data_IF_984921500498
#
_entry.id   IF_984921500498
#
_cell.length_a   1.000
_cell.length_b   1.000
_cell.length_c   1.000
_cell.angle_alpha   90.00
_cell.angle_beta   90.00
_cell.angle_gamma   90.00
#
_symmetry.space_group_name_H-M   'P 1'
#
loop_
_entity.id
_entity.type
_entity.pdbx_description
1 polymer ?
#
# COMPACT_ATOMS: atom_id res chain seq x y z
N UNK A 1 -29.37 -20.31 0.37
CA UNK A 1 -29.36 -20.14 -1.37
C UNK A 1 -29.63 -20.10 -1.88
N UNK A 2 -30.51 -19.48 -3.02
CA UNK A 2 -30.71 -19.22 -4.23
C UNK A 2 -30.01 -19.72 -5.29
N UNK A 3 -30.39 -21.34 -5.43
CA UNK A 3 -29.76 -22.07 -6.97
C UNK A 3 -28.92 -21.27 -7.38
N UNK A 4 -29.23 -19.92 -7.90
CA UNK A 4 -28.79 -19.48 -8.98
C UNK A 4 -27.98 -17.98 -8.34
N UNK A 5 -27.66 -17.75 -7.00
CA UNK A 5 -27.37 -16.76 -6.40
C UNK A 5 -25.31 -16.45 -7.06
N UNK A 6 -24.71 -17.75 -6.77
CA UNK A 6 -23.48 -17.59 -7.36
C UNK A 6 -23.14 -17.65 -8.97
N UNK A 7 -23.87 -17.75 -9.63
CA UNK A 7 -24.10 -17.47 -10.91
C UNK A 7 -23.99 -15.68 -11.56
N UNK A 8 -25.41 -15.95 -10.61
CA UNK A 8 -25.62 -14.37 -10.51
C UNK A 8 -24.60 -13.25 -10.34
N UNK A 9 -23.72 -13.38 -9.09
CA UNK A 9 -22.63 -12.45 -8.99
C UNK A 9 -21.65 -12.93 -9.65
N UNK A 10 -21.07 -14.13 -10.44
CA UNK A 10 -20.59 -14.32 -11.40
C UNK A 10 -20.07 -13.63 -12.37
N UNK A 11 -21.56 -13.65 -12.86
CA UNK A 11 -21.44 -13.26 -14.59
C UNK A 11 -21.33 -11.43 -14.01
N UNK A 12 -22.26 -11.02 -12.85
CA UNK A 12 -21.64 -9.29 -12.75
C UNK A 12 -20.58 -9.34 -12.45
N UNK A 13 -19.39 -9.83 -11.68
CA UNK A 13 -18.01 -9.72 -11.64
C UNK A 13 -17.77 -9.61 -13.24
N UNK A 14 -17.70 -10.92 -14.07
CA UNK A 14 -17.41 -10.99 -15.63
C UNK A 14 -17.77 -9.58 -16.24
N UNK A 15 -18.79 -8.90 -15.97
CA UNK A 15 -19.09 -8.16 -16.58
C UNK A 15 -18.37 -6.29 -15.87
N UNK A 16 -17.87 -6.41 -15.21
CA UNK A 16 -17.20 -5.38 -14.65
C UNK A 16 -15.72 -5.63 -14.63
N UNK A 17 -14.93 -6.61 -15.58
CA UNK A 17 -13.67 -7.20 -15.71
C UNK A 17 -13.56 -7.46 -16.95
N UNK A 18 -14.19 -7.52 -17.84
CA UNK A 18 -14.23 -7.53 -19.31
C UNK A 18 -13.26 -6.29 -19.58
N UNK A 19 -12.50 -6.47 -20.84
CA UNK A 19 -12.09 -4.87 -21.45
C UNK A 19 -13.04 -3.81 -21.92
N UNK A 20 -12.27 -2.68 -21.44
CA UNK A 20 -13.57 -1.79 -22.01
C UNK A 20 -13.98 -2.12 -23.77
N UNK A 21 -15.22 -1.80 -24.13
CA UNK A 21 -15.58 -1.56 -25.39
C UNK A 21 -16.02 -2.98 -25.86
N UNK A 22 -15.87 -4.25 -25.08
CA UNK A 22 -16.15 -6.07 -25.14
C UNK A 22 -17.24 -5.71 -25.09
N UNK A 23 -17.59 -6.80 -25.52
CA UNK A 23 -19.36 -7.77 -25.24
C UNK A 23 -19.27 -8.72 -24.67
N UNK A 24 -19.45 -9.10 -23.74
CA UNK A 24 -19.52 -10.55 -22.95
C UNK A 24 -19.50 -11.72 -23.09
N UNK A 25 -20.69 -11.32 -24.22
CA UNK A 25 -21.42 -13.22 -25.08
C UNK A 25 -19.75 -13.13 -26.04
N UNK A 26 -19.36 -11.93 -26.90
CA UNK A 26 -18.23 -12.82 -27.61
C UNK A 26 -16.85 -12.99 -26.74
N UNK A 27 -16.34 -12.41 -25.58
CA UNK A 27 -15.72 -12.48 -24.84
C UNK A 27 -15.29 -13.84 -24.22
N UNK A 28 -16.52 -14.22 -23.71
CA UNK A 28 -16.72 -16.51 -23.30
C UNK A 28 -16.92 -16.42 -24.75
N UNK A 29 -17.22 -16.82 -25.97
CA UNK A 29 -17.35 -17.11 -27.27
C UNK A 29 -15.71 -17.89 -27.25
N UNK A 30 -14.97 -16.34 -27.80
CA UNK A 30 -13.34 -16.92 -27.77
C UNK A 30 -12.89 -17.30 -26.55
N UNK A 31 -13.00 -17.13 -25.14
CA UNK A 31 -12.15 -17.69 -24.19
C UNK A 31 -12.41 -19.00 -24.37
N UNK A 32 -13.51 -19.39 -24.19
CA UNK A 32 -14.38 -20.92 -23.54
C UNK A 32 -14.15 -21.49 -25.13
N UNK A 33 -13.93 -21.23 -26.38
CA UNK A 33 -14.02 -21.69 -27.33
C UNK A 33 -15.41 -22.55 -27.71
N UNK A 34 -16.14 -21.94 -27.39
CA UNK A 34 -17.82 -22.08 -27.27
C UNK A 34 -18.58 -21.62 -28.67
N UNK A 35 -20.12 -22.06 -29.03
CA UNK A 35 -20.47 -21.16 -29.47
C UNK A 35 -21.36 -20.40 -28.78
N UNK A 36 -21.79 -19.20 -29.77
CA UNK A 36 -22.34 -18.42 -29.19
C UNK A 36 -23.54 -18.67 -28.54
N UNK A 37 -24.51 -19.53 -28.82
CA UNK A 37 -25.92 -20.08 -28.59
C UNK A 37 -25.31 -20.90 -27.13
N UNK A 38 -24.63 -21.58 -26.48
CA UNK A 38 -23.88 -22.22 -25.60
C UNK A 38 -23.58 -20.98 -24.80
N UNK A 39 -23.08 -20.35 -24.78
CA UNK A 39 -23.02 -19.18 -23.86
C UNK A 39 -23.90 -18.19 -23.57
N UNK A 40 -24.79 -18.33 -24.48
CA UNK A 40 -26.59 -17.06 -24.25
C UNK A 40 -27.05 -17.90 -23.40
N UNK A 41 -27.35 -19.27 -23.11
CA UNK A 41 -27.97 -20.12 -22.53
C UNK A 41 -26.93 -19.95 -20.77
N UNK A 42 -25.81 -20.35 -21.16
CA UNK A 42 -24.97 -19.86 -19.58
C UNK A 42 -25.31 -18.88 -18.90
N UNK A 43 -25.46 -17.81 -20.03
CA UNK A 43 -25.43 -16.27 -19.05
C UNK A 43 -27.09 -15.85 -18.61
N UNK A 44 -28.45 -16.97 -19.49
CA UNK A 44 -29.39 -17.19 -19.06
C UNK A 44 -29.76 -17.49 -17.77
N UNK A 45 -28.66 -18.55 -17.34
CA UNK A 45 -28.94 -19.37 -16.43
C UNK A 45 -29.50 -20.91 -17.09
N UNK A 46 -29.94 -20.92 -18.27
CA UNK A 46 -30.71 -22.65 -18.84
C UNK A 46 -29.55 -23.82 -18.62
N UNK A 47 -28.22 -23.37 -18.41
CA UNK A 47 -27.04 -23.77 -18.70
C UNK A 47 -26.43 -23.42 -17.63
N UNK A 48 -26.14 -24.78 -16.81
CA UNK A 48 -24.49 -23.71 -15.64
C UNK A 48 -23.55 -24.25 -16.38
N UNK A 49 -22.75 -22.84 -15.66
CA UNK A 49 -21.22 -23.58 -16.12
C UNK A 49 -20.46 -24.40 -15.67
N UNK A 50 -19.37 -24.94 -16.36
CA UNK A 50 -19.36 -26.20 -15.90
C UNK A 50 -17.78 -25.55 -14.90
N UNK A 51 -17.34 -26.72 -14.06
CA UNK A 51 -16.29 -25.70 -12.86
C UNK A 51 -14.49 -25.56 -13.87
N UNK A 52 -14.59 -26.21 -14.90
CA UNK A 52 -13.46 -25.67 -16.31
C UNK A 52 -13.59 -25.00 -16.75
N UNK A 53 -15.10 -24.64 -16.76
CA UNK A 53 -15.19 -23.27 -17.68
C UNK A 53 -15.21 -21.90 -16.67
N UNK A 54 -15.62 -22.08 -15.41
CA UNK A 54 -15.52 -20.93 -13.94
C UNK A 54 -13.62 -21.17 -13.92
N UNK A 55 -13.07 -22.19 -13.81
CA UNK A 55 -11.96 -21.64 -13.76
C UNK A 55 -11.19 -21.27 -14.68
N UNK A 56 -11.42 -21.39 -16.23
CA UNK A 56 -10.87 -20.66 -17.42
C UNK A 56 -10.86 -19.03 -17.54
N UNK A 57 -12.35 -18.60 -16.57
CA UNK A 57 -13.26 -17.35 -16.77
C UNK A 57 -12.44 -16.73 -15.64
N UNK A 58 -12.29 -17.41 -14.45
CA UNK A 58 -11.67 -17.03 -13.09
C UNK A 58 -10.10 -16.38 -13.60
N UNK A 59 -9.28 -17.42 -14.23
CA UNK A 59 -7.95 -17.05 -14.28
C UNK A 59 -7.65 -16.03 -15.33
N UNK A 60 -8.37 -15.51 -16.59
CA UNK A 60 -8.74 -14.60 -17.84
C UNK A 60 -8.92 -13.35 -17.00
N UNK A 61 -9.92 -13.82 -16.34
CA UNK A 61 -10.33 -11.66 -15.67
C UNK A 61 -9.80 -11.49 -14.57
N UNK A 62 -9.17 -12.47 -13.36
CA UNK A 62 -8.96 -12.45 -12.16
C UNK A 62 -9.82 -12.73 -11.11
N UNK A 63 -11.14 -13.42 -11.89
CA UNK A 63 -12.20 -13.81 -11.00
C UNK A 63 -11.41 -14.14 -9.55
N UNK A 64 -11.59 -14.45 -8.04
CA UNK A 64 -11.83 -14.76 -7.17
C UNK A 64 -13.09 -15.63 -7.08
N UNK A 65 -13.27 -16.93 -7.05
CA UNK A 65 -14.45 -17.62 -6.72
C UNK A 65 -14.54 -17.65 -5.12
N UNK A 66 -13.56 -17.72 -4.84
CA UNK A 66 -14.00 -17.79 -3.05
C UNK A 66 -14.12 -16.36 -2.43
N UNK A 67 -14.25 -15.35 -3.47
CA UNK A 67 -14.54 -13.95 -2.95
C UNK A 67 -16.16 -13.74 -3.45
N UNK A 68 -16.75 -14.46 -4.70
CA UNK A 68 -18.02 -14.59 -4.76
C UNK A 68 -18.72 -15.40 -3.43
N UNK A 69 -18.41 -16.41 -2.97
CA UNK A 69 -18.58 -17.61 -2.05
C UNK A 69 -18.53 -17.28 -0.63
N UNK A 70 -17.41 -16.39 -0.11
CA UNK A 70 -17.29 -15.61 0.65
C UNK A 70 -18.03 -14.66 1.44
N UNK A 71 -18.58 -13.86 0.56
CA UNK A 71 -19.32 -12.13 0.60
C UNK A 71 -20.81 -13.05 0.99
N UNK A 72 -21.20 -14.42 1.32
CA UNK A 72 -22.45 -15.18 2.01
C UNK A 72 -21.71 -15.75 3.23
N UNK A 73 -20.50 -15.97 3.75
CA UNK A 73 -19.88 -16.74 4.89
C UNK A 73 -19.51 -15.38 5.71
N UNK A 74 -20.50 -14.87 6.76
CA UNK A 74 -20.53 -13.78 7.59
C UNK A 74 -19.19 -13.44 8.57
N UNK A 75 -17.93 -14.65 8.50
CA UNK A 75 -17.13 -14.76 9.16
C UNK A 75 -15.80 -15.03 8.16
N UNK A 76 -15.78 -15.22 6.87
CA UNK A 76 -14.60 -15.42 5.82
C UNK A 76 -14.38 -14.00 5.44
N UNK A 77 -13.39 -13.79 4.92
CA UNK A 77 -13.14 -12.57 4.17
C UNK A 77 -11.78 -12.75 3.39
N UNK A 78 -12.02 -12.27 1.75
CA UNK A 78 -10.60 -12.99 1.14
C UNK A 78 -9.36 -11.37 1.00
N UNK A 79 -7.95 -11.85 1.08
CA UNK A 79 -6.80 -11.35 1.02
C UNK A 79 -6.11 -11.34 0.27
N UNK A 80 -5.70 -10.92 -0.63
CA UNK A 80 -4.79 -10.67 -1.61
C UNK A 80 -3.81 -10.53 -0.96
N UNK A 81 -2.60 -11.51 -1.34
CA UNK A 81 -1.19 -11.53 -0.40
C UNK A 81 0.01 -11.22 -1.56
N UNK A 82 0.71 -9.94 -0.73
CA UNK A 82 1.17 -9.41 -1.69
C UNK A 82 3.20 -9.49 -1.59
N UNK A 83 2.69 -11.43 -1.84
CA UNK A 83 4.45 -12.03 -1.49
C UNK A 83 4.95 -12.69 -2.96
N UNK A 84 5.22 -11.90 -3.78
CA UNK A 84 5.86 -12.21 -4.97
C UNK A 84 7.17 -12.69 -4.77
N UNK A 85 7.26 -14.32 -5.14
CA UNK A 85 8.61 -14.67 -5.66
C UNK A 85 9.01 -14.88 -7.33
N UNK A 86 9.68 -13.86 -7.28
CA UNK A 86 10.45 -13.45 -8.39
C UNK A 86 11.71 -14.22 -8.12
N UNK A 87 12.57 -15.14 -8.90
CA UNK A 87 14.06 -14.76 -8.84
C UNK A 87 14.86 -14.08 -8.71
N UNK A 88 14.72 -13.01 -9.41
CA UNK A 88 14.89 -11.36 -9.72
C UNK A 88 14.42 -10.54 -8.68
N UNK A 89 15.14 -10.53 -7.30
CA UNK A 89 14.60 -9.43 -5.81
C UNK A 89 14.62 -8.08 -6.52
N UNK A 90 15.57 -7.88 -7.45
CA UNK A 90 14.78 -5.99 -7.81
C UNK A 90 13.27 -5.83 -8.25
N UNK A 91 12.97 -7.22 -9.51
CA UNK A 91 11.76 -6.74 -10.01
C UNK A 91 10.55 -7.20 -8.63
N UNK A 92 10.61 -8.43 -7.75
CA UNK A 92 10.38 -8.29 -7.46
C UNK A 92 9.49 -6.91 -6.25
N UNK A 93 10.84 -6.30 -5.97
CA UNK A 93 10.43 -5.45 -5.45
C UNK A 93 10.34 -3.81 -5.71
N UNK A 94 10.51 -3.90 -7.49
CA UNK A 94 9.52 -2.98 -8.59
C UNK A 94 8.31 -3.15 -8.41
N UNK A 95 7.54 -4.41 -8.62
CA UNK A 95 6.32 -5.10 -8.96
C UNK A 95 5.47 -4.72 -7.19
N UNK A 96 6.12 -4.87 -6.41
CA UNK A 96 5.47 -4.25 -4.90
C UNK A 96 5.00 -2.89 -5.01
N UNK A 97 6.25 -2.07 -5.40
CA UNK A 97 6.39 -0.76 -5.18
C UNK A 97 5.50 -0.17 -6.50
N UNK A 98 5.09 -0.65 -7.69
CA UNK A 98 4.24 -0.04 -8.79
C UNK A 98 2.94 -0.88 -8.35
N UNK A 99 2.57 -1.93 -7.64
CA UNK A 99 1.29 -2.25 -7.40
C UNK A 99 1.02 -0.87 -6.08
N UNK A 100 1.44 -0.10 -5.22
CA UNK A 100 1.20 0.89 -4.27
C UNK A 100 0.60 1.84 -5.81
N UNK A 101 1.65 2.48 -6.51
CA UNK A 101 1.45 3.74 -7.27
C UNK A 101 0.21 3.00 -7.85
N UNK A 102 -0.44 2.18 -8.20
CA UNK A 102 -1.60 1.79 -8.77
C UNK A 102 -2.99 2.76 -7.96
N UNK A 103 -2.61 2.27 -7.00
CA UNK A 103 -3.18 2.64 -6.06
C UNK A 103 -3.39 4.05 -5.60
N UNK A 104 -2.52 4.82 -5.63
CA UNK A 104 -2.28 6.23 -5.61
C UNK A 104 -2.99 6.48 -7.14
N UNK A 105 -2.75 6.19 -7.61
CA UNK A 105 -2.98 6.77 -9.63
C UNK A 105 -4.66 6.51 -9.38
N UNK A 106 -5.23 5.88 -8.98
CA UNK A 106 -6.21 5.44 -8.81
C UNK A 106 -7.37 6.96 -8.36
N UNK A 107 -6.63 7.89 -7.24
CA UNK A 107 -7.34 8.46 -6.79
C UNK A 107 -6.83 10.15 -7.90
N UNK A 108 -6.30 10.00 -9.00
CA UNK A 108 -5.88 11.24 -9.82
C UNK A 108 -7.21 12.26 -10.01
N UNK A 109 -7.13 13.30 -9.84
CA UNK A 109 -8.68 14.27 -10.91
C UNK A 109 -9.46 13.69 -9.67
N UNK A 110 -9.87 13.17 -8.39
CA UNK A 110 -10.88 13.20 -7.62
C UNK A 110 -10.33 13.35 -6.00
N UNK A 111 -11.01 14.75 -6.29
CA UNK A 111 -10.39 15.78 -4.81
C UNK A 111 -11.73 15.10 -3.39
N UNK A 112 -12.44 13.97 -3.63
CA UNK A 112 -13.15 13.46 -2.76
C UNK A 112 -12.38 12.64 -2.06
N UNK A 113 -11.72 11.40 -2.53
CA UNK A 113 -10.54 10.34 -2.20
C UNK A 113 -10.16 10.78 -1.14
N UNK A 114 -10.17 9.67 -0.02
CA UNK A 114 -9.35 9.51 1.22
C UNK A 114 -8.31 9.00 1.59
N UNK A 115 -7.18 9.22 2.39
CA UNK A 115 -6.51 7.60 2.48
C UNK A 115 -6.40 8.24 4.18
N UNK A 116 -6.20 7.06 4.90
CA UNK A 116 -6.41 6.90 6.28
C UNK A 116 -4.96 6.06 6.96
N UNK A 117 -4.31 6.45 7.33
CA UNK A 117 -3.01 5.32 7.58
C UNK A 117 -2.68 5.43 9.71
N UNK A 118 -2.50 4.44 9.93
CA UNK A 118 -1.92 4.63 11.23
C UNK A 118 -0.79 3.59 10.85
N UNK A 119 0.12 4.25 11.90
CA UNK A 119 2.00 3.50 11.59
C UNK A 119 2.69 4.06 12.76
N UNK A 120 3.73 2.93 13.46
CA UNK A 120 4.45 3.15 13.86
C UNK A 120 5.38 2.95 13.31
N UNK A 121 5.64 3.10 12.34
CA UNK A 121 7.04 3.62 11.61
C UNK A 121 7.05 4.68 10.44
N UNK A 122 7.98 5.59 10.03
CA UNK A 122 8.09 6.22 8.83
C UNK A 122 7.23 5.57 7.99
N UNK A 123 6.47 6.60 7.04
CA UNK A 123 6.07 6.05 5.87
C UNK A 123 6.55 5.91 4.25
N UNK A 124 6.44 5.23 4.06
CA UNK A 124 7.77 5.15 3.04
C UNK A 124 7.06 6.30 1.88
N UNK A 125 5.93 6.83 1.90
CA UNK A 125 5.93 7.99 0.74
C UNK A 125 6.95 9.07 0.99
N UNK A 126 7.15 8.91 1.96
CA UNK A 126 7.91 10.54 2.83
C UNK A 126 9.04 10.33 2.58
N UNK A 127 9.59 9.35 2.38
CA UNK A 127 10.84 9.26 2.17
C UNK A 127 11.52 8.21 0.92
N UNK A 128 10.66 7.87 -0.02
CA UNK A 128 11.18 7.23 -1.27
C UNK A 128 11.94 8.57 -1.90
N UNK A 129 11.78 9.34 -2.08
CA UNK A 129 12.07 10.12 -3.03
C UNK A 129 13.73 10.56 -2.15
N UNK A 130 14.27 10.05 -1.20
CA UNK A 130 15.37 10.43 -0.06
C UNK A 130 16.17 9.51 -0.89
N UNK A 131 17.56 9.61 -1.20
CA UNK A 131 18.54 8.57 -2.41
C UNK A 131 19.04 7.45 -1.64
N UNK A 132 19.48 7.62 -0.46
CA UNK A 132 19.97 7.15 0.80
C UNK A 132 19.09 6.23 1.80
N UNK A 133 18.20 7.24 2.02
CA UNK A 133 17.17 6.48 2.65
C UNK A 133 16.44 5.43 1.99
N UNK A 134 15.92 5.77 0.90
CA UNK A 134 15.38 4.59 0.03
C UNK A 134 16.53 3.26 -1.01
N UNK A 135 17.47 3.57 -0.64
CA UNK A 135 18.55 2.75 -1.10
C UNK A 135 18.46 1.51 0.10
N UNK A 136 18.44 2.47 1.08
CA UNK A 136 18.78 1.43 2.86
C UNK A 136 17.36 0.64 2.55
N UNK A 137 16.49 0.98 2.18
CA UNK A 137 15.13 0.42 2.41
C UNK A 137 15.19 -0.79 1.71
N UNK A 138 15.74 -0.50 0.21
CA UNK A 138 15.69 -1.82 -0.57
C UNK A 138 16.78 -2.58 -0.49
N UNK A 139 18.08 -2.27 0.27
CA UNK A 139 18.95 -3.42 0.73
C UNK A 139 18.77 -4.14 1.90
N UNK A 140 17.90 -3.87 3.29
CA UNK A 140 17.31 -4.25 3.99
C UNK A 140 16.28 -5.21 3.50
N UNK A 141 15.19 -4.69 2.82
CA UNK A 141 14.12 -5.65 1.76
C UNK A 141 15.15 -6.93 1.28
N UNK A 142 15.99 -6.80 0.03
CA UNK A 142 16.95 -7.77 -0.64
C UNK A 142 17.66 -8.69 0.89
N UNK A 143 18.69 -7.91 1.93
CA UNK A 143 19.19 -8.86 2.76
C UNK A 143 18.04 -10.18 3.88
N UNK A 144 16.64 -9.39 3.89
CA UNK A 144 15.55 -10.07 4.65
C UNK A 144 15.00 -11.00 3.40
N UNK A 145 15.58 -10.94 2.05
CA UNK A 145 14.76 -11.81 1.54
C UNK A 145 15.44 -12.96 0.31
N UNK A 146 16.55 -11.95 0.44
CA UNK A 146 17.93 -13.14 0.08
C UNK A 146 18.96 -13.82 0.12
N UNK A 147 19.53 -14.55 0.12
CA UNK A 147 20.74 -15.35 0.33
C UNK A 147 21.85 -14.40 -0.18
N UNK A 148 22.02 -13.08 -1.00
CA UNK A 148 22.39 -12.21 -1.94
C UNK A 148 23.49 -11.88 -1.00
N UNK A 149 24.77 -11.73 -0.80
CA UNK A 149 25.85 -10.64 -0.67
C UNK A 149 25.24 -9.32 -0.86
N UNK A 150 24.67 -8.44 0.36
CA UNK A 150 24.74 -6.76 -0.39
C UNK A 150 26.08 -6.40 0.22
N UNK A 151 25.95 -5.50 -1.03
CA UNK A 151 27.29 -4.49 -1.06
C UNK A 151 27.55 -3.68 0.73
N UNK A 152 28.67 -3.84 1.03
CA UNK A 152 29.92 -3.31 2.36
C UNK A 152 29.00 -1.76 2.81
N UNK A 153 28.97 -1.29 1.23
CA UNK A 153 28.41 0.34 1.27
C UNK A 153 27.00 0.45 0.40
N UNK A 154 26.13 1.48 0.88
CA UNK A 154 25.42 1.81 0.11
C UNK A 154 25.64 2.58 -1.05
N UNK A 155 26.44 3.29 -0.83
CA UNK A 155 27.21 4.50 -2.29
C UNK A 155 27.34 3.03 -3.64
N UNK A 156 28.33 1.67 -2.93
CA UNK A 156 28.52 0.93 -4.46
C UNK A 156 26.99 0.24 -4.69
N UNK A 157 26.00 0.43 -3.94
CA UNK A 157 24.95 -0.53 -4.47
C UNK A 157 24.13 0.38 -5.64
N UNK A 158 23.87 -0.74 -6.68
CA UNK A 158 23.36 0.12 -8.06
C UNK A 158 21.98 -0.30 -7.70
N UNK A 159 21.30 0.86 -7.79
CA UNK A 159 19.62 0.62 -8.05
C UNK A 159 19.50 0.78 -9.02
N UNK A 160 18.10 0.00 -9.97
CA UNK A 160 18.01 -0.03 -11.81
C UNK A 160 17.07 1.09 -11.73
N UNK A 161 17.19 1.97 -12.75
CA UNK A 161 16.69 2.98 -12.56
C UNK A 161 14.99 3.62 -13.12
N UNK A 162 14.66 2.57 -12.89
CA UNK A 162 13.10 2.03 -12.81
C UNK A 162 12.56 2.26 -11.74
N UNK A 163 13.02 1.35 -10.30
CA UNK A 163 13.24 1.62 -9.09
C UNK A 163 13.14 3.17 -8.60
N UNK A 164 14.46 3.27 -9.17
CA UNK A 164 14.32 5.16 -8.70
C UNK A 164 13.30 5.90 -9.30
N UNK A 165 12.95 5.39 -10.40
CA UNK A 165 11.39 6.51 -11.27
C UNK A 165 10.41 6.21 -10.24
N UNK A 166 10.25 4.80 -9.93
CA UNK A 166 9.30 4.42 -8.78
C UNK A 166 9.15 4.93 -7.98
N UNK A 167 10.07 5.07 -6.95
CA UNK A 167 10.58 5.70 -6.00
C UNK A 167 9.99 7.34 -5.72
N UNK A 168 10.54 7.78 -7.11
CA UNK A 168 10.35 8.99 -6.78
C UNK A 168 8.59 9.30 -6.94
N UNK A 169 8.10 8.38 -8.00
CA UNK A 169 6.69 8.67 -8.58
C UNK A 169 5.96 8.08 -7.34
N UNK A 170 5.95 7.24 -6.30
CA UNK A 170 5.49 6.94 -4.97
C UNK A 170 5.33 8.37 -3.78
N UNK A 171 6.61 9.01 -4.17
CA UNK A 171 6.54 10.12 -2.82
C UNK A 171 5.54 11.09 -3.72
N UNK A 172 4.88 11.50 -4.43
CA UNK A 172 4.24 12.25 -5.65
C UNK A 172 2.81 11.49 -5.41
N UNK A 173 2.68 10.16 -5.23
CA UNK A 173 1.58 9.83 -5.48
C UNK A 173 0.45 9.77 -4.42
N UNK A 174 0.93 9.78 -3.30
CA UNK A 174 0.20 10.12 -2.09
C UNK A 174 -0.58 11.25 -2.22
N UNK A 175 0.36 12.39 -2.49
CA UNK A 175 -0.09 14.12 -2.51
C UNK A 175 -1.56 14.19 -3.75
N UNK A 176 -1.53 12.60 -4.63
CA UNK A 176 -3.03 12.91 -5.02
C UNK A 176 -4.35 12.95 -4.33
N UNK A 177 -4.19 12.08 -2.99
CA UNK A 177 -5.30 12.28 -2.43
C UNK A 177 -5.84 13.69 -2.36
N UNK A 178 -7.66 13.90 -2.26
CA UNK A 178 -8.27 14.38 -1.73
C UNK A 178 -7.83 15.47 -0.08
N UNK A 179 -7.45 14.48 0.48
CA UNK A 179 -7.30 13.91 2.07
C UNK A 179 -6.53 12.99 2.50
N UNK A 180 -5.72 13.41 3.14
CA UNK A 180 -4.77 12.55 3.96
C UNK A 180 -4.37 12.42 5.62
N UNK A 181 -5.01 11.72 5.81
CA UNK A 181 -4.87 11.59 7.56
C UNK A 181 -4.48 10.21 7.72
N UNK A 182 -2.85 11.01 8.82
CA UNK A 182 -1.90 10.12 9.45
C UNK A 182 -2.38 9.55 10.78
N UNK A 183 -1.90 8.68 11.51
CA UNK A 183 -1.65 8.57 12.74
C UNK A 183 -1.02 7.94 13.07
N UNK A 184 0.09 8.56 13.63
CA UNK A 184 1.93 8.01 14.14
C UNK A 184 1.77 7.81 15.28
N UNK A 185 2.61 6.72 15.92
CA UNK A 185 3.34 6.76 16.99
C UNK A 185 4.16 7.54 17.10
N UNK A 186 4.41 8.19 18.71
CA UNK A 186 5.38 9.10 19.30
C UNK A 186 6.98 8.54 19.10
N UNK A 187 6.73 7.32 18.21
CA UNK A 187 8.33 6.95 18.22
C UNK A 187 8.90 6.28 16.84
N UNK A 188 8.32 7.05 15.70
CA UNK A 188 7.78 6.13 14.65
C UNK A 188 9.70 6.97 13.42
N UNK A 189 10.30 7.61 14.29
CA UNK A 189 11.98 7.54 13.70
C UNK A 189 12.94 6.54 14.24
N UNK A 190 12.09 5.84 15.74
CA UNK A 190 12.73 5.20 16.14
C UNK A 190 13.35 3.33 15.74
N UNK A 191 12.62 2.65 15.23
CA UNK A 191 12.32 1.75 14.45
C UNK A 191 13.87 1.97 12.92
N UNK A 192 13.89 3.12 12.45
CA UNK A 192 14.46 3.27 11.12
C UNK A 192 16.01 3.35 11.55
N UNK A 193 16.10 4.72 12.90
CA UNK A 193 17.59 4.58 13.73
C UNK A 193 18.20 3.10 13.87
N UNK A 194 17.29 2.16 14.77
CA UNK A 194 17.27 0.91 15.63
C UNK A 194 17.96 -0.04 14.40
N UNK A 195 17.52 0.06 12.73
CA UNK A 195 18.05 -0.54 11.79
C UNK A 195 19.09 -0.52 11.19
N UNK A 196 19.13 1.24 10.83
CA UNK A 196 20.60 1.60 10.58
C UNK A 196 21.75 1.28 11.58
N UNK A 197 21.63 1.38 13.36
CA UNK A 197 22.59 0.82 13.79
C UNK A 197 22.90 -0.56 13.52
N UNK A 198 22.22 -1.34 13.48
CA UNK A 198 22.00 -2.90 13.21
C UNK A 198 22.54 -3.17 12.35
N UNK A 199 22.79 -2.40 10.84
CA UNK A 199 23.13 -2.84 9.86
C UNK A 199 24.66 -1.96 9.65
N UNK A 200 25.19 -1.10 10.16
CA UNK A 200 26.39 -0.45 11.03
C UNK A 200 27.37 -1.68 11.49
N UNK A 201 26.30 -1.72 12.96
CA UNK A 201 27.13 -2.80 13.67
C UNK A 201 28.03 -4.16 13.38
N UNK A 202 26.93 -4.00 11.84
CA UNK A 202 26.87 -5.71 11.04
C UNK A 202 28.14 -5.23 9.91
N UNK A 203 28.92 -4.23 9.86
CA UNK A 203 29.26 -3.88 8.79
C UNK A 203 28.50 -4.68 7.07
N UNK A 204 27.08 -4.41 7.67
CA UNK A 204 26.48 -4.08 5.81
C UNK A 204 26.84 -2.88 5.42
N UNK A 205 26.62 -1.41 6.15
CA UNK A 205 26.53 -0.64 5.99
C UNK A 205 28.08 0.35 5.94
N UNK A 206 28.71 1.26 5.55
CA UNK A 206 29.67 1.70 6.01
C UNK A 206 29.27 3.03 6.95
N UNK A 207 30.65 3.14 7.43
CA UNK A 207 30.36 4.91 8.47
C UNK A 207 29.98 6.24 7.53
N UNK A 208 30.76 6.48 6.38
CA UNK A 208 29.73 7.47 5.65
C UNK A 208 27.84 7.12 5.41
N UNK A 209 28.07 6.04 4.60
CA UNK A 209 26.47 5.73 4.58
C UNK A 209 25.70 6.26 5.77
N UNK A 210 25.91 5.75 7.08
CA UNK A 210 25.58 6.21 8.44
C UNK A 210 25.52 7.64 8.29
N UNK A 211 26.56 8.61 8.05
CA UNK A 211 26.52 9.99 8.22
C UNK A 211 25.48 10.27 7.25
N UNK A 212 25.19 9.69 5.58
CA UNK A 212 24.24 10.33 4.12
C UNK A 212 22.67 9.99 5.24
N UNK A 213 22.43 8.80 5.27
CA UNK A 213 21.18 8.26 6.03
C UNK A 213 20.98 9.01 7.25
N UNK A 214 21.76 9.52 8.31
CA UNK A 214 21.48 10.89 9.42
C UNK A 214 20.92 11.99 8.72
N UNK A 215 22.08 12.66 7.65
CA UNK A 215 21.63 13.98 6.76
C UNK A 215 20.41 14.10 6.63
N UNK A 216 20.25 13.49 5.81
CA UNK A 216 18.71 12.49 5.08
C UNK A 216 17.45 12.52 5.96
N UNK A 217 17.82 11.66 7.45
CA UNK A 217 16.86 11.74 8.35
C UNK A 217 16.38 13.04 9.06
N UNK A 218 17.55 13.62 9.47
CA UNK A 218 17.24 15.48 9.70
C UNK A 218 16.33 16.68 8.62
N UNK A 219 16.94 15.90 7.20
CA UNK A 219 16.46 17.22 6.33
C UNK A 219 14.95 16.69 6.02
N UNK A 220 14.59 14.96 6.12
CA UNK A 220 13.09 14.23 6.25
C UNK A 220 12.28 14.87 7.36
N UNK A 221 12.61 14.95 8.89
CA UNK A 221 12.50 15.70 9.96
C UNK A 221 11.96 17.04 9.47
N UNK A 222 12.99 18.10 9.18
CA UNK A 222 12.66 19.64 8.75
C UNK A 222 11.11 19.48 7.55
N UNK A 223 11.09 18.75 6.51
CA UNK A 223 10.33 18.98 5.43
C UNK A 223 8.95 18.32 6.14
N UNK A 224 8.90 17.38 7.12
CA UNK A 224 7.66 16.87 8.01
C UNK A 224 7.28 18.11 8.66
N UNK A 225 8.11 18.88 9.64
CA UNK A 225 7.63 20.25 10.37
C UNK A 225 7.29 21.12 9.40
N UNK A 226 7.27 21.07 8.16
CA UNK A 226 6.72 22.29 7.61
C UNK A 226 5.86 21.84 6.93
N UNK A 227 5.46 20.81 6.13
CA UNK A 227 4.20 20.40 6.41
C UNK A 227 3.28 20.22 7.24
N UNK A 228 3.52 19.68 8.49
CA UNK A 228 2.73 19.95 9.12
C UNK A 228 2.20 21.29 9.82
N UNK A 229 3.17 21.97 9.67
CA UNK A 229 2.70 23.47 9.91
C UNK A 229 1.87 24.18 9.37
N UNK A 230 2.13 23.72 7.64
CA UNK A 230 1.09 24.16 6.61
C UNK A 230 -0.58 23.57 6.74
N UNK A 231 -0.37 22.05 6.84
CA UNK A 231 -1.48 21.35 7.02
C UNK A 231 -2.20 20.87 5.96
N UNK A 232 -1.21 20.98 4.71
CA UNK A 232 -1.45 20.66 3.25
C UNK A 232 0.02 20.42 2.52
N UNK A 233 -0.38 20.07 1.27
CA UNK A 233 0.23 19.48 0.59
C UNK A 233 0.44 20.58 -0.47
N UNK A 234 1.12 20.83 -1.23
CA UNK A 234 2.33 21.67 -2.69
C UNK A 234 0.67 22.35 -3.72
N UNK A 235 -0.16 20.99 -3.96
CA UNK A 235 -1.10 21.02 -4.61
C UNK A 235 -2.76 21.65 -4.30
N UNK A 236 -2.10 21.79 -2.93
CA UNK A 236 -3.69 22.58 -1.87
C UNK A 236 -4.33 21.07 -1.16
N UNK A 237 -4.17 19.92 -2.01
CA UNK A 237 -4.83 18.75 -1.06
C UNK A 237 -4.85 18.70 1.17
N UNK A 238 -5.53 18.15 1.50
CA UNK A 238 -5.53 18.57 3.01
C UNK A 238 -4.92 17.15 3.17
N UNK A 239 -3.93 17.84 4.47
CA UNK A 239 -3.18 16.43 5.31
C UNK A 239 -3.51 17.12 6.87
N UNK A 240 -4.15 16.10 7.40
CA UNK A 240 -4.04 15.75 9.07
C UNK A 240 -3.55 14.70 9.21
N UNK A 241 -2.39 15.07 10.27
CA UNK A 241 -1.19 14.46 11.22
C UNK A 241 -1.99 14.02 12.59
N UNK A 242 -1.78 13.27 12.91
CA UNK A 242 -2.35 12.59 14.97
C UNK A 242 -1.73 12.43 15.12
N UNK A 243 -1.03 12.85 16.69
CA UNK A 243 -0.01 11.83 17.55
C UNK A 243 -0.77 10.76 18.35
N UNK A 244 -0.76 9.75 18.53
CA UNK A 244 -1.46 8.63 18.84
C UNK A 244 -1.12 8.78 20.59
N UNK A 245 -2.06 8.57 21.62
CA UNK A 245 -1.90 8.50 22.93
C UNK A 245 -1.89 7.11 23.14
N UNK A 246 -2.08 6.04 22.14
CA UNK A 246 -2.29 4.62 22.46
C UNK A 246 -1.43 4.13 21.15
N UNK A 247 -0.20 3.53 21.96
CA UNK A 247 0.14 1.94 21.33
C UNK A 247 -0.55 1.54 20.13
N UNK A 248 -0.14 0.94 18.69
CA UNK A 248 -0.22 0.10 18.08
C UNK A 248 1.13 -0.59 17.06
N UNK A 249 0.64 -1.94 16.75
CA UNK A 249 1.86 -2.66 16.44
C UNK A 249 1.80 -2.61 15.27
N UNK A 250 1.31 -2.54 14.08
CA UNK A 250 1.19 -2.60 12.90
C UNK A 250 0.62 -1.53 11.83
N UNK A 251 1.26 -0.96 10.85
CA UNK A 251 0.66 -0.64 10.19
C UNK A 251 -0.72 -1.05 9.17
N UNK A 252 -1.58 0.10 9.52
CA UNK A 252 -2.88 0.10 8.85
C UNK A 252 -3.27 1.28 7.81
N UNK A 253 -3.63 1.06 6.43
CA UNK A 253 -3.67 1.92 5.81
C UNK A 253 -5.08 1.53 4.88
N UNK A 254 -6.41 2.67 4.64
CA UNK A 254 -7.00 2.45 3.98
C UNK A 254 -7.31 3.44 2.48
N UNK A 255 -7.84 3.27 2.04
CA UNK A 255 -7.71 4.11 0.49
C UNK A 255 -9.25 4.29 0.04
N UNK A 256 -9.54 5.09 -0.31
CA UNK A 256 -11.08 5.29 -0.66
C UNK A 256 -11.12 6.26 -2.22
N UNK A 257 -11.79 6.48 -3.27
CA UNK A 257 -11.89 7.33 -4.15
C UNK A 257 -13.74 6.68 -4.83
N UNK A 258 -14.16 7.80 -6.01
CA UNK A 258 -15.40 7.36 -6.24
C UNK A 258 -15.70 6.31 -6.18
N UNK A 259 -14.78 5.16 -7.35
CA UNK A 259 -15.27 3.83 -7.47
C UNK A 259 -14.70 2.36 -6.77
N UNK A 260 -13.73 3.34 -5.87
CA UNK A 260 -12.52 1.99 -5.31
C UNK A 260 -12.49 2.23 -3.51
N UNK A 261 -12.52 0.74 -3.05
CA UNK A 261 -11.55 0.93 -1.66
C UNK A 261 -10.94 0.23 -2.00
N UNK A 262 -10.09 0.26 -0.54
CA UNK A 262 -8.81 -0.95 -0.36
C UNK A 262 -8.86 -0.60 1.00
N UNK A 263 -8.08 -1.61 1.99
CA UNK A 263 -7.45 -1.93 2.98
C UNK A 263 -6.59 -2.73 2.83
N UNK A 264 -5.24 -2.25 3.27
CA UNK A 264 -3.77 -2.95 3.44
C UNK A 264 -3.83 -3.12 5.01
N UNK A 265 -2.80 -3.90 5.19
CA UNK A 265 -2.34 -4.21 6.41
C UNK A 265 -0.85 -5.03 5.91
N UNK A 266 0.40 -3.79 6.58
CA UNK A 266 1.56 -4.61 6.01
C UNK A 266 1.75 -5.55 7.42
N UNK A 267 2.13 -6.84 6.25
CA UNK A 267 2.63 -7.99 6.85
C UNK A 267 4.12 -8.09 7.71
N UNK A 268 5.23 -7.66 6.50
CA UNK A 268 6.61 -7.08 6.68
C UNK A 268 7.13 -6.06 5.50
N UNK A 269 8.24 -5.77 6.16
CA UNK A 269 8.93 -4.89 5.40
C UNK A 269 7.73 -3.35 4.57
N UNK A 270 7.85 -4.08 3.21
CA UNK A 270 6.58 -3.25 1.90
C UNK A 270 5.94 -4.11 1.52
N UNK A 271 5.85 -5.67 2.12
CA UNK A 271 5.09 -6.46 1.69
C UNK A 271 3.69 -6.01 1.96
N UNK A 272 2.43 -6.19 1.81
CA UNK A 272 1.24 -6.02 2.52
C UNK A 272 0.30 -7.11 2.14
N UNK A 273 -0.74 -7.62 3.10
CA UNK A 273 -2.15 -8.24 2.51
C UNK A 273 -2.96 -6.86 2.15
N UNK A 274 -4.06 -7.12 1.19
CA UNK A 274 -5.08 -6.28 0.88
C UNK A 274 -6.33 -6.77 0.83
N UNK A 275 -7.48 -6.17 0.89
CA UNK A 275 -8.63 -6.38 0.62
C UNK A 275 -9.52 -5.69 -0.05
N UNK A 276 -10.30 -5.89 -0.66
CA UNK A 276 -11.54 -4.63 -1.32
C UNK A 276 -12.55 -4.34 -0.80
N UNK A 277 -12.83 -6.03 0.07
CA UNK A 277 -14.52 -6.34 0.72
C UNK A 277 -14.31 -5.35 1.63
N UNK A 278 -15.94 -4.81 1.35
CA UNK A 278 -16.67 -3.69 1.59
C UNK A 278 -16.61 -3.49 3.35
N UNK A 279 -16.58 -4.77 3.71
CA UNK A 279 -16.86 -4.89 5.54
C UNK A 279 -15.58 -5.02 6.17
N UNK A 280 -14.26 -5.11 5.09
CA UNK A 280 -13.21 -5.22 5.53
C UNK A 280 -12.56 -3.68 6.00
N UNK A 281 -12.95 -2.99 4.44
CA UNK A 281 -12.91 -1.87 4.60
C UNK A 281 -13.49 -0.58 5.57
N UNK A 282 -14.65 -0.73 5.90
CA UNK A 282 -15.43 -0.12 6.78
C UNK A 282 -15.08 -0.17 8.10
N UNK A 283 -14.52 -1.49 8.64
CA UNK A 283 -14.06 -2.33 9.90
C UNK A 283 -12.44 -1.20 10.34
N UNK A 284 -11.49 -1.24 9.05
CA UNK A 284 -10.54 -0.89 9.19
C UNK A 284 -10.65 0.72 8.87
N UNK A 285 -11.47 1.03 8.37
CA UNK A 285 -11.79 3.05 8.78
C UNK A 285 -12.04 3.15 9.81
N UNK A 286 -13.40 2.31 10.31
CA UNK A 286 -13.99 2.58 11.62
C UNK A 286 -12.77 2.42 12.45
N UNK A 287 -11.69 1.42 12.71
CA UNK A 287 -10.35 1.44 13.53
C UNK A 287 -9.41 2.26 13.60
N UNK A 288 -9.38 3.05 12.51
CA UNK A 288 -8.50 3.75 12.54
C UNK A 288 -8.87 5.38 13.16
N UNK A 289 -9.96 5.57 12.83
CA UNK A 289 -10.88 6.52 12.65
C UNK A 289 -11.43 6.38 14.47
N UNK A 290 -11.48 5.48 15.24
CA UNK A 290 -11.14 5.42 16.35
C UNK A 290 -9.79 5.63 17.03
N UNK A 291 -9.00 5.41 16.71
CA UNK A 291 -7.86 5.58 17.12
C UNK A 291 -7.46 7.34 16.88
N UNK A 292 -7.67 7.98 16.17
CA UNK A 292 -7.51 9.64 15.88
C UNK A 292 -8.49 10.35 17.06
N UNK A 293 -9.84 9.75 17.43
CA UNK A 293 -10.28 10.34 18.90
C UNK A 293 -9.44 10.06 20.36
N UNK A 294 -8.46 9.61 19.83
CA UNK A 294 -7.73 9.39 21.15
C UNK A 294 -6.18 9.95 20.76
N UNK A 295 -5.91 10.77 19.49
CA UNK A 295 -4.86 11.21 19.18
C UNK A 295 -4.86 12.85 19.54
N UNK A 296 -4.14 13.54 19.36
CA UNK A 296 -3.96 15.19 19.00
C UNK A 296 -3.40 15.17 17.86
N UNK A 297 -4.12 16.14 16.90
CA UNK A 297 -3.70 16.70 15.70
C UNK A 297 -2.62 17.88 15.76
N UNK A 298 -1.48 17.24 15.07
CA UNK A 298 -0.30 18.06 15.04
C UNK A 298 -0.14 18.98 13.74
N UNK A 299 -0.84 18.86 12.92
CA UNK A 299 -0.79 19.59 11.42
C UNK A 299 -2.02 20.59 11.62
N UNK A 300 -1.18 21.83 11.03
CA UNK A 300 -2.34 22.82 10.90
C UNK A 300 -2.66 23.78 12.21
N UNK A 301 -2.66 22.78 13.74
CA UNK A 301 -2.64 23.46 14.92
C UNK A 301 -1.55 22.35 15.56
N UNK A 302 -1.73 22.51 16.76
CA UNK A 302 -1.43 21.39 18.06
C UNK A 302 0.27 21.67 18.00
N UNK A 303 0.34 23.37 17.83
CA UNK A 303 2.19 23.82 18.31
C UNK A 303 3.08 23.36 19.14
N UNK A 304 2.46 23.59 20.33
CA UNK A 304 3.48 22.92 21.19
C UNK A 304 3.75 21.34 21.30
N UNK A 305 2.78 20.46 21.10
CA UNK A 305 2.62 18.66 20.60
C UNK A 305 3.75 18.77 19.29
N UNK A 306 3.19 19.55 18.42
CA UNK A 306 4.01 19.22 16.78
C UNK A 306 5.81 19.91 17.52
N UNK A 307 6.21 20.92 17.82
CA UNK A 307 7.37 20.73 18.79
C UNK A 307 8.13 20.04 19.65
N UNK A 308 7.35 19.30 20.47
CA UNK A 308 7.39 18.12 21.77
C UNK A 308 8.20 17.02 20.28
N UNK A 309 7.05 16.81 19.81
CA UNK A 309 7.56 16.11 18.89
C UNK A 309 8.30 15.63 17.82
N UNK A 310 9.09 16.91 17.24
CA UNK A 310 9.86 17.05 16.24
C UNK A 310 11.39 17.12 17.05
N UNK A 311 11.14 17.64 18.45
CA UNK A 311 12.73 17.75 19.35
C UNK A 311 12.51 16.42 19.97
N UNK A 312 11.56 15.31 20.07
CA UNK A 312 11.94 13.90 20.49
C UNK A 312 12.48 13.03 19.12
N UNK A 313 12.04 13.62 18.00
CA UNK A 313 12.42 12.55 16.53
C UNK A 313 14.04 13.00 16.64
N UNK A 314 14.58 14.42 16.57
CA UNK A 314 15.43 14.95 16.50
C UNK A 314 16.85 14.31 17.29
N UNK A 315 16.27 14.33 18.36
CA UNK A 315 16.83 13.52 19.62
C UNK A 315 17.26 12.00 19.80
N UNK A 316 16.50 11.35 18.61
CA UNK A 316 16.73 9.80 17.92
C UNK A 316 17.45 10.18 16.89
N UNK A 317 17.42 10.76 16.14
CA UNK A 317 18.25 10.48 15.02
C UNK A 317 19.82 10.85 15.23
N UNK A 318 19.88 12.07 16.28
CA UNK A 318 21.24 12.05 17.14
C UNK A 318 21.89 11.33 17.34
N UNK A 319 20.88 9.97 18.03
CA UNK A 319 21.81 8.66 17.98
C UNK A 319 22.74 8.15 17.57
N UNK A 320 22.58 8.34 16.07
CA UNK A 320 23.15 7.94 14.84
C UNK A 320 24.63 8.42 14.82
#
# INVERSE_FOLDING_TARGET
MTKNYIVKELINEMKERIPPGQNLANYLTDTLYMGKEAVYRRLRGEVAFTFDEIAVISHNLGISIDQIIGNHLSNRVTFDVNLLHSPNLYESYHEIVERYLRIFNSMKGDSASEVYSATNTIPFTFYSAYEYLSKFRLCRWIYQNGKVKTPNSLSDMHVPDKIVASHKNLSEGLKRAGKTYFIWDSNVFSSFVKEIKYFAGLNLISTPDVMYLKNELQQLLIDLEHLSVKGEYSNGHELYIYLSNIDFEATYTYVANKDYQISLFRVYSINSMDSQSPQICEIQKNWIQSLRRHSTLISGSGEAQRIAFIEKQRSIIETL
#
